data_IF_048711967856
#
_entry.id   IF_048711967856
#
_cell.length_a   1.000
_cell.length_b   1.000
_cell.length_c   1.000
_cell.angle_alpha   90.00
_cell.angle_beta   90.00
_cell.angle_gamma   90.00
#
_symmetry.space_group_name_H-M   'P 1'
#
loop_
_entity.id
_entity.type
_entity.pdbx_description
1 polymer ?
#
# COMPACT_ATOMS: atom_id res chain seq x y z
N UNK A 1 30.30 -9.65 3.41
CA UNK A 1 28.83 -10.41 3.52
C UNK A 1 28.50 -10.90 2.55
N UNK A 2 28.29 -11.90 2.29
CA UNK A 2 28.07 -12.87 0.85
C UNK A 2 26.93 -12.81 -0.03
N UNK A 3 25.64 -11.94 0.75
CA UNK A 3 24.91 -10.95 -0.42
C UNK A 3 25.16 -9.48 -0.78
N UNK A 4 25.17 -9.06 -0.77
CA UNK A 4 26.43 -7.84 -0.97
C UNK A 4 27.38 -8.09 -2.32
N UNK A 5 28.20 -8.93 -1.88
CA UNK A 5 29.01 -9.73 -2.70
C UNK A 5 28.09 -10.38 -4.16
N UNK A 6 27.26 -11.14 -3.70
CA UNK A 6 26.46 -11.63 -4.70
C UNK A 6 25.65 -10.58 -5.95
N UNK A 7 25.21 -9.55 -5.17
CA UNK A 7 24.56 -8.69 -6.20
C UNK A 7 25.81 -7.67 -6.67
N UNK A 8 27.29 -7.18 -6.18
CA UNK A 8 28.28 -6.99 -6.88
C UNK A 8 28.82 -7.78 -8.84
N UNK A 9 28.32 -9.04 -8.31
CA UNK A 9 29.00 -9.85 -9.37
C UNK A 9 27.66 -10.61 -10.14
N UNK A 10 26.43 -10.51 -9.89
CA UNK A 10 25.65 -10.68 -10.87
C UNK A 10 25.65 -9.93 -12.31
N UNK A 11 25.35 -10.68 -13.36
CA UNK A 11 26.16 -9.94 -14.55
C UNK A 11 25.02 -8.98 -15.70
N UNK A 12 23.77 -9.93 -14.98
CA UNK A 12 22.53 -8.78 -15.77
C UNK A 12 22.76 -7.81 -15.04
N UNK A 13 22.69 -7.54 -13.78
CA UNK A 13 22.57 -6.01 -12.71
C UNK A 13 23.54 -5.48 -12.72
N UNK A 14 24.97 -6.29 -13.80
CA UNK A 14 26.25 -5.28 -13.32
C UNK A 14 25.98 -4.61 -14.88
N UNK A 15 25.16 -5.54 -16.02
CA UNK A 15 25.51 -4.71 -17.03
C UNK A 15 24.32 -4.20 -17.52
N UNK A 16 23.04 -3.80 -16.63
CA UNK A 16 22.11 -2.63 -16.77
C UNK A 16 22.65 -1.55 -15.94
N UNK A 17 23.28 -1.50 -14.93
CA UNK A 17 24.13 -0.67 -14.06
C UNK A 17 25.19 0.21 -14.80
N UNK A 18 25.81 -0.56 -15.97
CA UNK A 18 26.47 -0.13 -17.14
C UNK A 18 26.05 0.67 -18.02
N UNK A 19 24.83 0.21 -18.51
CA UNK A 19 24.37 1.06 -19.47
C UNK A 19 22.86 2.17 -18.71
N UNK A 20 23.00 2.30 -17.58
CA UNK A 20 22.13 3.17 -17.54
C UNK A 20 22.90 5.00 -16.74
N UNK A 21 22.60 6.34 -16.68
CA UNK A 21 23.20 7.01 -16.17
C UNK A 21 22.39 7.45 -14.90
N UNK A 22 20.72 6.53 -14.18
CA UNK A 22 20.69 6.50 -12.83
C UNK A 22 20.21 5.54 -12.57
N UNK A 23 19.73 5.55 -11.15
CA UNK A 23 18.82 4.61 -10.54
C UNK A 23 18.16 4.69 -9.79
N UNK A 24 16.90 4.77 -9.77
CA UNK A 24 15.68 5.25 -9.12
C UNK A 24 15.13 4.20 -8.33
N UNK A 25 15.07 4.17 -6.95
CA UNK A 25 14.78 2.71 -6.04
C UNK A 25 13.04 3.44 -5.52
N UNK A 26 11.77 2.77 -5.88
CA UNK A 26 11.09 2.96 -6.50
C UNK A 26 10.21 2.10 -5.14
N UNK A 27 8.91 2.93 -4.48
CA UNK A 27 8.33 2.20 -3.92
C UNK A 27 8.62 1.46 -2.50
N UNK A 28 6.95 1.13 -1.71
CA UNK A 28 7.16 0.10 -0.41
C UNK A 28 8.05 0.18 0.63
N UNK A 29 8.27 0.01 1.35
CA UNK A 29 8.53 -0.21 3.15
C UNK A 29 9.79 -1.24 3.09
N UNK A 30 11.01 -0.26 1.87
CA UNK A 30 11.75 -1.91 2.04
C UNK A 30 13.50 -1.14 2.79
N UNK A 31 13.73 0.15 2.62
CA UNK A 31 14.76 0.53 3.52
C UNK A 31 14.31 0.24 5.72
N UNK A 32 14.11 -0.62 5.71
CA UNK A 32 13.62 -0.86 7.66
C UNK A 32 14.66 -2.32 7.79
N UNK A 33 14.10 -2.08 9.40
CA UNK A 33 14.61 -3.35 9.86
C UNK A 33 13.34 -4.47 10.54
N UNK A 34 12.43 -3.45 10.06
CA UNK A 34 11.05 -4.16 10.67
C UNK A 34 11.64 -6.09 10.78
N UNK A 35 11.87 -6.31 10.02
CA UNK A 35 11.61 -8.04 9.71
C UNK A 35 12.75 -8.73 10.21
N UNK A 36 13.87 -8.08 10.30
CA UNK A 36 14.97 -8.18 11.15
C UNK A 36 16.36 -7.00 11.23
N UNK A 37 16.28 -7.01 12.57
CA UNK A 37 17.49 -6.42 13.53
C UNK A 37 18.92 -6.60 12.51
N UNK A 38 19.05 -7.61 12.67
CA UNK A 38 20.59 -8.20 11.97
C UNK A 38 20.99 -8.22 10.63
N UNK A 39 19.72 -8.14 9.85
CA UNK A 39 20.04 -7.63 8.40
C UNK A 39 19.63 -6.62 7.80
N UNK A 40 20.79 -5.69 7.07
CA UNK A 40 21.03 -5.03 6.07
C UNK A 40 19.51 -5.57 4.75
N UNK A 41 18.91 -4.35 4.57
CA UNK A 41 17.78 -5.14 3.01
C UNK A 41 18.67 -5.37 1.88
N UNK A 42 18.05 -6.34 0.46
CA UNK A 42 18.47 -6.33 -0.29
C UNK A 42 18.65 -4.72 -0.96
N UNK A 43 17.98 -3.74 -0.73
CA UNK A 43 17.87 -2.63 -1.43
C UNK A 43 18.76 -1.79 -1.10
N UNK A 44 18.99 -1.68 0.15
CA UNK A 44 20.27 -1.05 0.47
C UNK A 44 21.65 -1.99 -0.38
N UNK A 45 21.81 -2.94 -0.71
CA UNK A 45 22.89 -3.19 -1.23
C UNK A 45 22.72 -2.86 -3.40
N UNK A 46 21.63 -2.78 -3.38
CA UNK A 46 21.59 -2.39 -4.61
C UNK A 46 21.89 -0.83 -4.80
N UNK A 47 21.14 0.06 -3.53
CA UNK A 47 21.44 1.22 -3.49
C UNK A 47 23.50 2.00 -3.73
N UNK A 48 23.69 0.45 -3.04
CA UNK A 48 25.43 0.64 -2.75
C UNK A 48 26.16 0.28 -3.87
N UNK A 49 25.52 -1.11 -4.82
CA UNK A 49 26.01 -1.00 -6.09
C UNK A 49 26.19 -0.08 -6.87
N UNK A 50 25.20 1.24 -6.84
CA UNK A 50 24.79 1.91 -7.66
C UNK A 50 25.68 3.10 -7.53
N UNK A 51 25.93 3.36 -6.08
CA UNK A 51 26.77 4.04 -5.33
C UNK A 51 28.15 3.66 -6.34
N UNK A 52 28.51 2.66 -6.38
CA UNK A 52 30.09 1.96 -6.50
C UNK A 52 30.16 2.23 -8.06
N UNK A 53 29.35 1.92 -8.62
CA UNK A 53 29.10 2.13 -10.39
C UNK A 53 29.33 3.58 -10.34
N UNK A 54 28.94 4.60 -9.69
CA UNK A 54 28.39 6.06 -9.66
C UNK A 54 27.66 6.59 -10.52
N UNK A 55 26.93 6.06 -10.21
CA UNK A 55 25.62 6.46 -11.14
C UNK A 55 25.14 7.18 -9.53
N UNK A 56 23.61 8.53 -10.30
CA UNK A 56 23.08 9.12 -9.72
C UNK A 56 22.03 8.18 -9.15
N UNK A 57 21.32 8.49 -7.79
CA UNK A 57 20.83 7.84 -7.04
C UNK A 57 19.75 8.14 -6.30
N UNK A 58 18.21 7.88 -6.72
CA UNK A 58 17.58 8.66 -5.92
C UNK A 58 16.54 7.43 -5.43
N UNK A 59 15.76 7.98 -4.19
CA UNK A 59 14.98 7.00 -3.60
C UNK A 59 13.89 7.83 -3.63
N UNK A 60 12.38 7.21 -4.09
CA UNK A 60 11.46 7.62 -4.67
C UNK A 60 9.96 6.80 -3.89
N UNK A 61 9.09 7.63 -3.20
CA UNK A 61 7.67 7.59 -2.54
C UNK A 61 7.77 5.85 -1.85
N UNK A 62 8.83 6.25 -1.13
CA UNK A 62 9.50 4.92 0.03
C UNK A 62 9.24 5.60 1.18
N UNK A 63 8.47 4.54 2.18
CA UNK A 63 9.01 5.11 3.75
C UNK A 63 10.16 4.51 3.84
N UNK A 64 10.96 5.37 4.75
CA UNK A 64 12.35 4.69 5.33
C UNK A 64 12.30 4.73 6.89
N UNK A 65 12.40 3.41 7.62
CA UNK A 65 12.48 3.06 8.97
C UNK A 65 11.51 1.77 9.29
N UNK A 66 11.64 1.70 10.52
CA UNK A 66 12.70 1.90 11.97
C UNK A 66 14.09 1.46 11.52
N UNK A 67 15.16 1.98 11.25
CA UNK A 67 16.23 1.70 11.22
C UNK A 67 16.85 1.29 12.64
N UNK A 68 16.89 0.23 13.16
CA UNK A 68 17.03 -0.37 14.47
C UNK A 68 18.02 -1.46 14.28
N UNK A 69 19.36 -1.23 14.52
CA UNK A 69 20.24 -2.75 14.38
C UNK A 69 20.95 -2.56 15.76
N UNK A 70 21.42 -3.83 15.47
CA UNK A 70 22.07 -4.29 16.76
C UNK A 70 23.47 -4.32 16.24
N UNK A 71 23.61 -4.60 15.06
CA UNK A 71 25.08 -4.56 14.53
C UNK A 71 25.46 -2.91 14.22
N UNK A 72 26.39 -2.38 14.89
CA UNK A 72 27.20 -0.65 14.53
C UNK A 72 27.52 -0.71 13.28
N UNK A 73 27.97 -2.07 12.82
CA UNK A 73 28.89 -1.99 11.35
C UNK A 73 27.45 -1.99 10.62
N UNK A 74 26.38 -2.58 10.90
CA UNK A 74 25.39 -2.36 9.80
C UNK A 74 24.61 -1.26 9.39
N UNK A 75 25.10 -0.77 10.95
CA UNK A 75 24.58 0.81 11.04
C UNK A 75 24.68 1.71 10.13
N UNK A 76 26.48 1.58 10.58
CA UNK A 76 27.57 2.41 9.64
C UNK A 76 27.42 2.55 7.90
N UNK A 77 26.84 0.97 7.72
CA UNK A 77 27.30 1.08 6.60
C UNK A 77 25.77 1.59 6.24
N UNK A 78 24.61 1.61 6.53
CA UNK A 78 23.49 2.43 5.79
C UNK A 78 24.13 3.47 6.14
N UNK A 79 24.03 4.05 6.90
CA UNK A 79 24.41 5.76 7.36
C UNK A 79 25.17 5.79 5.81
N UNK A 80 26.37 5.32 6.04
CA UNK A 80 27.20 5.26 4.64
C UNK A 80 26.63 5.38 3.48
N UNK A 81 25.63 4.49 3.28
CA UNK A 81 24.32 4.70 1.84
C UNK A 81 23.64 5.72 1.50
N UNK A 82 23.38 5.75 3.07
CA UNK A 82 22.02 7.04 2.81
C UNK A 82 22.56 8.43 2.54
N UNK A 83 23.60 9.19 3.41
CA UNK A 83 24.96 10.01 3.28
C UNK A 83 24.72 10.17 1.60
N UNK A 84 25.15 9.42 0.78
CA UNK A 84 25.39 9.39 -0.38
C UNK A 84 24.49 9.52 -1.57
N UNK A 85 22.96 9.31 -0.87
CA UNK A 85 21.91 9.38 -2.17
C UNK A 85 21.64 10.69 -2.80
N UNK A 86 21.38 11.02 -4.16
CA UNK A 86 21.46 12.74 -4.55
C UNK A 86 19.91 13.01 -4.35
N UNK A 87 18.86 12.12 -4.72
CA UNK A 87 17.71 12.83 -3.62
C UNK A 87 16.92 11.49 -2.89
N UNK A 88 15.94 11.63 -1.93
CA UNK A 88 15.11 11.13 -0.96
C UNK A 88 14.17 11.83 -1.26
N UNK A 89 12.93 11.53 -1.77
CA UNK A 89 11.27 11.68 -1.94
C UNK A 89 10.52 10.56 -1.21
N UNK A 90 10.13 11.05 0.44
CA UNK A 90 9.75 9.80 1.17
C UNK A 90 8.00 10.10 1.36
N UNK A 91 7.12 9.11 1.42
CA UNK A 91 6.40 9.41 1.44
C UNK A 91 5.54 9.45 2.92
N UNK A 92 5.99 9.68 4.02
CA UNK A 92 5.75 10.20 5.38
C UNK A 92 6.60 11.13 6.10
N UNK A 93 5.96 12.28 6.81
CA UNK A 93 6.68 12.78 7.67
C UNK A 93 8.17 12.23 8.59
N UNK A 94 7.89 11.20 8.92
CA UNK A 94 8.59 10.01 10.43
C UNK A 94 10.04 9.60 8.76
N UNK A 95 9.84 9.35 7.61
CA UNK A 95 10.88 9.04 7.08
C UNK A 95 11.82 9.92 7.14
N UNK A 96 11.78 11.64 6.91
CA UNK A 96 12.06 12.58 6.91
C UNK A 96 13.05 12.84 8.29
N UNK A 97 12.80 12.37 9.43
CA UNK A 97 13.63 12.49 10.61
C UNK A 97 14.88 10.76 10.51
N UNK A 98 14.10 10.33 10.28
CA UNK A 98 14.91 8.73 10.04
C UNK A 98 15.69 8.79 8.88
N UNK A 99 15.91 9.65 7.83
CA UNK A 99 16.65 9.97 6.68
C UNK A 99 18.01 10.78 6.79
N UNK A 100 17.27 11.96 7.64
CA UNK A 100 18.10 12.79 8.33
C UNK A 100 19.48 12.41 9.53
N UNK A 101 18.78 11.71 10.43
CA UNK A 101 19.33 10.88 11.43
C UNK A 101 20.46 9.93 10.64
N UNK A 102 20.79 9.43 9.66
CA UNK A 102 20.94 8.56 8.90
C UNK A 102 22.04 9.45 8.00
N UNK A 103 22.17 10.77 8.12
CA UNK A 103 23.27 11.12 7.27
C UNK A 103 22.51 11.69 5.47
N UNK A 104 21.49 11.56 5.35
CA UNK A 104 20.89 12.27 3.91
C UNK A 104 21.29 13.47 4.78
N UNK A 105 21.50 14.63 3.44
CA UNK A 105 21.51 15.87 3.97
C UNK A 105 19.76 16.43 3.77
N UNK A 106 19.71 17.66 4.38
CA UNK A 106 17.94 17.63 4.30
C UNK A 106 17.29 18.48 3.32
N UNK A 107 18.59 18.91 2.23
CA UNK A 107 18.10 19.54 0.95
C UNK A 107 17.81 18.82 0.01
N UNK A 108 18.36 17.59 0.27
CA UNK A 108 17.85 16.39 -0.66
C UNK A 108 16.79 15.62 -0.69
N UNK A 109 16.20 16.16 0.67
CA UNK A 109 14.65 15.12 1.39
C UNK A 109 13.83 15.63 0.88
N UNK A 110 13.16 15.26 0.39
CA UNK A 110 11.29 15.46 -0.10
C UNK A 110 10.16 14.79 0.33
N UNK A 111 9.15 15.74 0.91
CA UNK A 111 7.98 14.84 1.00
C UNK A 111 7.31 14.79 0.05
N UNK A 112 6.97 13.47 -0.32
CA UNK A 112 5.86 13.06 -1.69
C UNK A 112 4.45 12.60 -0.91
N UNK A 113 3.72 11.99 -2.09
CA UNK A 113 2.61 11.02 -1.65
C UNK A 113 3.10 9.79 -1.98
N UNK A 114 1.88 8.94 -1.74
CA UNK A 114 2.24 7.19 -2.32
C UNK A 114 2.06 7.22 -3.93
N UNK A 115 2.65 6.90 -4.71
CA UNK A 115 3.30 7.07 -6.16
C UNK A 115 2.03 6.02 -6.81
N UNK A 116 1.03 5.42 -5.95
CA UNK A 116 -0.56 4.70 -6.80
C UNK A 116 -1.21 5.79 -6.53
N UNK A 117 -1.73 6.77 -5.96
CA UNK A 117 -2.54 7.85 -6.23
C UNK A 117 -2.12 7.98 -7.24
N UNK A 118 -1.36 8.33 -7.86
CA UNK A 118 -1.53 8.91 -9.68
C UNK A 118 -2.15 8.01 -10.52
N UNK A 119 -2.74 7.32 -10.25
CA UNK A 119 -3.64 6.74 -11.21
C UNK A 119 -5.03 7.35 -11.04
N UNK A 120 -5.19 8.40 -10.26
CA UNK A 120 -5.88 9.23 -10.49
C UNK A 120 -6.02 9.60 -11.91
N UNK A 121 -5.23 9.78 -12.44
CA UNK A 121 -5.11 11.10 -13.39
C UNK A 121 -5.77 10.20 -14.53
N UNK A 122 -6.12 8.83 -14.48
CA UNK A 122 -6.54 8.43 -15.40
C UNK A 122 -8.60 8.21 -15.15
N UNK A 123 -8.83 9.01 -14.15
CA UNK A 123 -10.48 9.30 -14.10
C UNK A 123 -10.39 10.79 -14.61
N UNK A 124 -11.38 11.00 -15.40
CA UNK A 124 -11.61 12.71 -15.97
C UNK A 124 -12.54 13.25 -14.61
N UNK A 125 -13.83 12.36 -14.13
CA UNK A 125 -14.78 12.99 -13.27
C UNK A 125 -14.75 11.92 -12.24
N UNK A 126 -15.17 12.16 -10.98
CA UNK A 126 -15.89 11.51 -10.12
C UNK A 126 -17.20 10.89 -10.95
N UNK A 127 -17.30 9.44 -10.47
CA UNK A 127 -18.40 8.65 -10.72
C UNK A 127 -19.32 8.19 -9.59
N UNK A 128 -20.35 9.02 -9.63
CA UNK A 128 -21.32 9.14 -8.29
C UNK A 128 -21.68 7.66 -7.90
N UNK A 129 -21.83 7.11 -7.14
CA UNK A 129 -22.56 5.75 -6.67
C UNK A 129 -23.53 5.18 -7.78
N UNK A 130 -24.92 6.01 -7.89
CA UNK A 130 -25.34 5.10 -8.64
C UNK A 130 -25.33 4.76 -10.06
N UNK A 131 -24.03 4.96 -10.43
CA UNK A 131 -23.32 4.80 -11.49
C UNK A 131 -22.43 3.75 -11.88
N UNK A 132 -22.02 3.36 -10.66
CA UNK A 132 -21.13 2.12 -10.20
C UNK A 132 -22.32 0.88 -10.47
N UNK A 133 -21.41 0.07 -10.57
CA UNK A 133 -21.94 -1.28 -10.31
C UNK A 133 -22.28 -1.74 -8.76
N UNK A 134 -23.57 -2.49 -8.70
CA UNK A 134 -24.25 -2.81 -7.59
C UNK A 134 -23.36 -3.80 -6.47
N UNK A 135 -22.14 -3.28 -6.21
CA UNK A 135 -21.06 -4.37 -6.02
C UNK A 135 -20.35 -3.62 -4.81
N UNK A 136 -20.03 -4.78 -3.77
CA UNK A 136 -19.15 -4.38 -2.61
C UNK A 136 -17.87 -5.17 -2.96
N UNK A 137 -16.96 -4.73 -3.34
CA UNK A 137 -15.37 -5.22 -3.38
C UNK A 137 -14.96 -5.61 -1.82
N UNK A 138 -14.35 -6.33 -1.78
CA UNK A 138 -13.56 -6.89 -0.39
C UNK A 138 -12.34 -7.09 -0.39
N UNK A 139 -11.24 -7.20 -0.01
CA UNK A 139 -9.92 -7.56 0.21
C UNK A 139 -9.88 -7.89 1.62
N UNK A 140 -9.35 -9.67 2.11
CA UNK A 140 -8.70 -9.39 3.07
C UNK A 140 -7.48 -9.64 2.98
N UNK A 141 -7.10 -10.21 5.11
CA UNK A 141 -5.90 -9.94 5.13
C UNK A 141 -5.49 -11.71 5.78
N UNK A 142 -4.80 -12.38 4.78
CA UNK A 142 -4.51 -13.67 5.22
C UNK A 142 -2.97 -13.30 6.05
N UNK A 143 -2.78 -13.51 7.32
CA UNK A 143 -1.98 -13.73 7.63
C UNK A 143 -1.23 -15.08 8.12
N UNK A 144 -0.19 -15.67 7.68
CA UNK A 144 0.53 -16.58 8.21
C UNK A 144 0.60 -17.19 9.67
N UNK A 145 0.57 -16.17 10.57
CA UNK A 145 0.91 -16.02 12.00
C UNK A 145 -0.18 -16.12 12.80
N UNK A 146 -1.41 -16.02 12.21
CA UNK A 146 -2.25 -16.37 13.19
C UNK A 146 -2.78 -17.92 13.28
N UNK A 147 -2.89 -17.94 15.09
CA UNK A 147 -3.19 -19.23 15.28
C UNK A 147 -4.32 -19.85 14.32
N UNK A 148 -5.15 -21.09 15.08
CA UNK A 148 -6.28 -21.64 14.00
C UNK A 148 -7.82 -20.75 14.77
N UNK A 149 -7.23 -20.67 16.09
CA UNK A 149 -8.39 -19.78 16.83
C UNK A 149 -8.85 -18.34 16.19
N UNK A 150 -7.60 -18.11 16.31
CA UNK A 150 -7.58 -16.92 15.73
C UNK A 150 -8.18 -16.59 14.10
N UNK A 151 -8.02 -17.58 13.41
CA UNK A 151 -8.22 -17.90 12.13
C UNK A 151 -9.35 -18.02 11.62
N UNK A 152 -10.67 -18.81 12.62
CA UNK A 152 -11.71 -19.26 12.91
C UNK A 152 -12.92 -18.08 13.22
N UNK A 153 -12.21 -17.28 14.23
CA UNK A 153 -12.39 -16.16 14.88
C UNK A 153 -12.52 -15.06 13.74
N UNK A 154 -11.91 -14.89 12.85
CA UNK A 154 -11.57 -13.69 11.61
C UNK A 154 -12.06 -14.28 10.48
N UNK A 155 -12.82 -15.64 10.42
CA UNK A 155 -13.23 -15.97 9.37
C UNK A 155 -15.10 -15.34 9.64
N UNK A 156 -15.31 -16.06 11.04
CA UNK A 156 -16.62 -15.79 11.85
C UNK A 156 -17.16 -14.39 11.41
N UNK A 157 -16.00 -13.45 12.32
CA UNK A 157 -16.03 -11.83 12.12
C UNK A 157 -16.70 -11.35 10.64
N UNK A 158 -15.75 -11.75 9.56
CA UNK A 158 -15.83 -11.01 8.02
C UNK A 158 -17.07 -11.84 7.77
N UNK A 159 -17.17 -13.26 7.65
CA UNK A 159 -18.82 -13.45 7.39
C UNK A 159 -19.72 -12.73 7.69
N UNK A 160 -20.01 -12.52 9.00
CA UNK A 160 -21.22 -11.19 9.29
C UNK A 160 -21.31 -10.32 9.19
N UNK A 161 -19.89 -9.44 8.99
CA UNK A 161 -19.79 -8.15 7.89
C UNK A 161 -20.07 -8.20 6.63
N UNK A 162 -20.19 -8.88 6.21
CA UNK A 162 -20.70 -9.61 4.66
C UNK A 162 -21.98 -9.66 4.69
N UNK A 163 -22.29 -10.53 5.34
CA UNK A 163 -23.86 -11.06 6.01
C UNK A 163 -24.72 -9.82 6.16
N UNK A 164 -23.91 -8.63 6.61
CA UNK A 164 -24.95 -7.53 7.00
C UNK A 164 -25.01 -6.80 6.32
N UNK A 165 -23.29 -6.58 5.40
CA UNK A 165 -23.27 -5.71 3.90
C UNK A 165 -24.50 -5.56 2.69
N UNK A 166 -24.92 -7.18 2.44
CA UNK A 166 -25.51 -7.25 1.93
C UNK A 166 -26.93 -7.51 1.99
N UNK A 167 -27.18 -7.64 3.17
CA UNK A 167 -28.43 -7.19 4.10
C UNK A 167 -28.77 -5.96 3.52
N UNK A 168 -28.58 -4.83 3.85
CA UNK A 168 -28.38 -3.40 4.06
C UNK A 168 -28.56 -2.95 2.42
N UNK A 169 -27.47 -3.29 1.72
CA UNK A 169 -27.67 -2.89 0.30
C UNK A 169 -28.27 -3.75 -0.37
N UNK A 170 -28.21 -4.93 -0.60
CA UNK A 170 -28.51 -5.85 -1.96
C UNK A 170 -27.25 -6.08 -2.89
N UNK A 171 -26.35 -5.36 -2.90
CA UNK A 171 -25.13 -5.92 -3.61
C UNK A 171 -24.28 -6.97 -3.57
N UNK A 172 -24.52 -7.38 -5.08
CA UNK A 172 -23.26 -8.39 -4.38
C UNK A 172 -21.96 -8.33 -3.45
N UNK A 173 -21.29 -9.56 -3.10
CA UNK A 173 -20.42 -9.13 -2.54
C UNK A 173 -19.09 -9.75 -3.40
N UNK A 174 -18.04 -9.21 -3.53
CA UNK A 174 -16.72 -9.68 -4.22
C UNK A 174 -15.52 -9.81 -4.08
N UNK A 175 -15.02 -10.99 -3.70
CA UNK A 175 -13.46 -10.65 -2.99
C UNK A 175 -12.78 -10.55 -3.97
N UNK A 176 -11.84 -9.62 -3.84
CA UNK A 176 -10.63 -9.58 -4.28
C UNK A 176 -9.06 -10.11 -3.94
N UNK A 177 -8.80 -11.10 -4.30
CA UNK A 177 -6.98 -11.29 -3.38
C UNK A 177 -6.42 -10.79 -4.19
N UNK A 178 -5.61 -10.29 -3.34
CA UNK A 178 -4.53 -9.58 -3.66
C UNK A 178 -3.51 -10.11 -3.10
N UNK A 179 -2.89 -11.52 -3.01
CA UNK A 179 -1.77 -12.28 -3.04
C UNK A 179 -2.45 -13.58 -3.85
N UNK A 180 -1.54 -14.03 -4.41
CA UNK A 180 -2.26 -15.35 -5.10
C UNK A 180 -0.57 -16.38 -5.25
N UNK A 181 0.25 -16.30 -4.26
CA UNK A 181 1.62 -17.30 -4.34
C UNK A 181 1.58 -17.94 -2.99
N UNK A 182 1.16 -19.59 -3.65
CA UNK A 182 1.62 -20.28 -3.50
C UNK A 182 0.73 -21.14 -1.82
N UNK A 183 0.82 -21.83 -1.12
CA UNK A 183 -0.15 -22.25 -0.37
C UNK A 183 -0.44 -21.74 1.23
N UNK A 184 0.76 -20.36 1.33
CA UNK A 184 1.17 -19.95 2.58
C UNK A 184 0.39 -18.65 2.66
N UNK A 185 0.37 -17.73 1.95
CA UNK A 185 0.26 -16.37 1.06
C UNK A 185 -1.30 -16.03 0.30
N UNK A 186 -1.43 -17.15 -0.66
CA UNK A 186 -2.97 -17.18 -0.91
C UNK A 186 -4.27 -17.03 -0.62
N UNK A 187 -4.91 -15.63 -0.89
CA UNK A 187 -5.85 -15.20 -0.03
C UNK A 187 -7.26 -16.20 -0.07
N UNK A 188 -7.10 -16.88 -1.95
CA UNK A 188 -8.75 -17.79 -2.23
C UNK A 188 -8.74 -18.66 -1.12
N UNK A 189 -7.61 -18.95 -0.23
CA UNK A 189 -8.65 -20.21 0.52
C UNK A 189 -8.78 -19.95 1.68
N UNK A 190 -8.85 -18.71 2.30
CA UNK A 190 -9.45 -17.98 3.45
C UNK A 190 -10.98 -17.37 2.83
N UNK A 191 -11.00 -16.78 1.70
CA UNK A 191 -12.08 -16.58 1.20
C UNK A 191 -13.47 -17.47 0.78
N UNK A 192 -12.40 -18.38 0.42
CA UNK A 192 -13.73 -19.39 0.32
C UNK A 192 -14.14 -20.17 1.48
N UNK A 193 -13.56 -20.25 2.76
CA UNK A 193 -13.90 -20.38 3.93
C UNK A 193 -15.18 -19.40 4.67
N UNK A 194 -14.76 -18.28 4.17
CA UNK A 194 -15.60 -17.24 4.80
C UNK A 194 -17.16 -16.93 3.54
N UNK A 195 -16.54 -17.42 2.76
CA UNK A 195 -17.93 -17.73 1.86
C UNK A 195 -19.02 -18.98 1.99
N UNK A 196 -18.31 -20.10 2.53
CA UNK A 196 -18.95 -20.99 3.02
C UNK A 196 -19.66 -20.60 4.22
N UNK A 197 -19.07 -19.63 5.51
CA UNK A 197 -19.71 -19.49 6.53
C UNK A 197 -20.69 -18.32 6.46
N UNK A 198 -20.64 -17.87 5.44
CA UNK A 198 -21.98 -16.61 4.95
C UNK A 198 -23.27 -17.20 5.38
N UNK A 199 -24.52 -16.58 5.52
CA UNK A 199 -25.30 -16.96 5.28
C UNK A 199 -25.73 -16.66 3.76
N UNK A 200 -25.02 -15.38 3.48
CA UNK A 200 -25.42 -15.03 1.78
C UNK A 200 -24.41 -15.10 0.67
N UNK A 201 -23.51 -16.71 1.33
CA UNK A 201 -22.99 -16.80 0.37
C UNK A 201 -23.72 -17.00 -0.74
N UNK A 202 -24.79 -17.67 -1.50
CA UNK A 202 -25.12 -17.68 -2.93
C UNK A 202 -24.60 -15.69 -3.88
N UNK A 203 -24.58 -14.74 -2.94
CA UNK A 203 -24.00 -13.80 -3.34
C UNK A 203 -22.90 -13.43 -3.16
N UNK A 204 -21.79 -14.11 -2.96
CA UNK A 204 -20.00 -14.20 -2.63
C UNK A 204 -19.74 -13.84 -3.98
N UNK A 205 -19.32 -13.49 -4.38
CA UNK A 205 -17.88 -14.64 -5.41
C UNK A 205 -16.88 -13.96 -5.31
N UNK A 206 -15.96 -14.53 -5.89
CA UNK A 206 -13.97 -14.18 -6.13
C UNK A 206 -13.87 -13.99 -8.00
N UNK A 207 -13.19 -12.91 -7.59
CA UNK A 207 -12.40 -12.22 -8.92
C UNK A 207 -11.24 -12.99 -8.97
N UNK A 208 -11.49 -13.84 -9.56
CA UNK A 208 -10.35 -15.33 -9.53
C UNK A 208 -9.53 -14.74 -11.46
N UNK A 209 -9.75 -13.68 -11.86
CA UNK A 209 -8.89 -13.42 -13.08
C UNK A 209 -7.46 -13.01 -12.93
N UNK A 210 -6.64 -13.45 -13.37
CA UNK A 210 -4.85 -12.89 -14.05
C UNK A 210 -5.13 -11.19 -13.92
N UNK A 211 -5.00 -10.26 -13.05
CA UNK A 211 -5.24 -8.62 -13.05
C UNK A 211 -3.61 -8.44 -12.63
N UNK A 212 -3.64 -7.62 -13.98
CA UNK A 212 -2.54 -6.07 -13.75
C UNK A 212 -2.70 -5.20 -12.48
N UNK A 213 -1.63 -4.35 -12.08
CA UNK A 213 -2.46 -3.24 -11.30
C UNK A 213 -3.32 -2.08 -11.43
N UNK A 214 -3.61 -2.22 -12.85
CA UNK A 214 -4.59 -1.07 -13.50
C UNK A 214 -5.96 -1.87 -12.99
N UNK A 215 -5.71 -3.42 -13.38
CA UNK A 215 -7.19 -3.95 -13.27
C UNK A 215 -7.75 -3.94 -12.33
N UNK A 216 -7.12 -4.33 -11.18
CA UNK A 216 -6.90 -4.00 -9.22
C UNK A 216 -8.05 -2.84 -9.19
N UNK A 217 -7.33 -1.41 -9.86
CA UNK A 217 -7.80 -0.11 -9.58
C UNK A 217 -8.92 0.11 -10.15
N UNK A 218 -8.93 -0.43 -11.77
CA UNK A 218 -10.80 -0.02 -12.13
C UNK A 218 -11.51 -1.36 -11.54
N UNK A 219 -11.71 -2.37 -11.11
CA UNK A 219 -12.08 -3.38 -10.50
C UNK A 219 -12.72 -2.56 -9.21
N UNK A 220 -11.79 -1.85 -8.47
CA UNK A 220 -12.52 -1.26 -6.90
C UNK A 220 -13.35 0.03 -7.64
N UNK A 221 -12.94 0.81 -9.02
CA UNK A 221 -13.21 2.62 -9.24
C UNK A 221 -15.09 1.82 -9.57
N UNK A 222 -15.34 0.64 -10.15
CA UNK A 222 -16.28 0.20 -9.98
C UNK A 222 -17.34 -0.10 -9.36
N UNK A 223 -16.79 -0.46 -8.02
CA UNK A 223 -17.77 -1.04 -6.76
C UNK A 223 -18.73 0.57 -6.23
N UNK A 224 -19.08 0.13 -5.54
CA UNK A 224 -20.06 1.44 -4.73
C UNK A 224 -19.54 1.67 -3.42
N UNK A 225 -19.06 0.37 -2.89
CA UNK A 225 -17.98 0.10 -1.49
C UNK A 225 -16.90 -0.88 -1.35
N UNK A 226 -15.87 -0.45 -0.90
CA UNK A 226 -14.76 -0.87 -0.78
C UNK A 226 -14.76 -1.58 0.69
N UNK A 227 -14.53 -2.74 1.25
CA UNK A 227 -14.16 -3.07 2.23
C UNK A 227 -12.87 -3.64 2.66
N UNK A 228 -11.82 -2.51 2.52
CA UNK A 228 -10.17 -3.06 2.51
C UNK A 228 -9.70 -3.20 3.68
N UNK A 229 -8.92 -4.55 3.88
CA UNK A 229 -8.06 -5.00 5.00
C UNK A 229 -6.59 -5.19 4.72
N UNK A 230 -5.92 -4.90 3.40
CA UNK A 230 -4.77 -4.79 3.12
C UNK A 230 -4.40 -3.20 2.34
N UNK A 231 -3.57 -2.92 3.26
CA UNK A 231 -2.92 -1.53 2.73
C UNK A 231 -2.93 -1.16 1.66
N UNK A 232 -2.42 -1.92 0.78
CA UNK A 232 -2.46 -1.55 -1.21
C UNK A 232 -4.09 -1.58 -1.34
N UNK A 233 -4.70 -2.53 -0.95
CA UNK A 233 -6.40 -2.36 -1.15
C UNK A 233 -7.05 -0.82 -1.35
N UNK A 234 -6.81 -0.35 0.20
CA UNK A 234 -6.88 1.18 0.96
C UNK A 234 -6.52 2.02 0.19
N UNK A 235 -5.45 2.17 -0.40
CA UNK A 235 -4.91 2.98 -1.31
C UNK A 235 -5.28 3.06 -2.59
N UNK A 236 -5.30 2.10 -3.26
CA UNK A 236 -6.16 1.87 -4.57
C UNK A 236 -7.68 2.38 -4.30
N UNK A 237 -8.77 1.74 -3.47
CA UNK A 237 -9.93 2.58 -2.95
C UNK A 237 -9.82 4.42 -2.62
N UNK A 238 -8.85 4.82 -2.27
CA UNK A 238 -8.53 6.03 -2.01
C UNK A 238 -8.11 6.97 -3.59
N UNK A 239 -7.18 5.81 -3.92
CA UNK A 239 -7.25 6.51 -5.08
C UNK A 239 -8.02 6.83 -6.44
N UNK A 240 -8.69 5.52 -6.14
CA UNK A 240 -10.50 5.67 -7.06
C UNK A 240 -11.50 6.53 -6.47
N UNK A 241 -11.36 6.91 -5.91
CA UNK A 241 -12.43 7.96 -4.98
C UNK A 241 -13.87 7.08 -4.47
N UNK A 242 -13.64 5.89 -4.37
CA UNK A 242 -14.34 4.44 -3.92
C UNK A 242 -14.63 4.50 -2.53
N UNK A 243 -15.48 4.83 -2.08
CA UNK A 243 -16.19 5.10 -0.43
C UNK A 243 -16.31 3.49 0.05
N UNK A 244 -15.20 4.00 1.62
CA UNK A 244 -14.99 2.44 1.96
C UNK A 244 -14.01 2.42 3.60
N UNK A 245 -14.40 1.24 3.95
CA UNK A 245 -14.13 1.31 5.25
C UNK A 245 -13.42 0.40 4.75
N UNK A 246 -11.68 0.55 5.65
CA UNK A 246 -10.83 0.03 6.17
C UNK A 246 -10.80 -0.68 7.75
N UNK A 247 -10.19 -1.67 7.32
CA UNK A 247 -10.00 -3.05 8.57
C UNK A 247 -8.12 -2.98 8.75
N UNK A 248 -8.06 -1.95 9.75
CA UNK A 248 -6.98 -1.12 9.75
C UNK A 248 -5.74 -2.48 10.68
N UNK A 249 -5.10 -3.56 10.33
CA UNK A 249 -4.06 -4.42 10.49
C UNK A 249 -2.86 -3.46 10.98
N UNK A 250 -2.59 -1.98 10.08
CA UNK A 250 -1.11 -1.82 10.77
C UNK A 250 -1.81 -0.08 10.41
N UNK A 251 -0.63 0.92 11.39
CA UNK A 251 -0.83 2.26 12.00
C UNK A 251 -1.25 2.95 10.34
N UNK A 252 -0.51 2.90 9.46
CA UNK A 252 -0.25 3.22 8.20
C UNK A 252 -1.04 3.16 7.69
N UNK A 253 -2.17 1.91 7.83
CA UNK A 253 -3.80 2.10 7.07
C UNK A 253 -4.93 3.50 7.57
N UNK A 254 -4.24 3.69 8.65
CA UNK A 254 -5.39 5.31 9.81
C UNK A 254 -4.54 6.08 9.10
N UNK A 255 -3.09 6.34 9.33
CA UNK A 255 -2.56 7.15 8.56
C UNK A 255 -3.14 7.70 6.84
N UNK A 256 -3.65 7.06 5.99
CA UNK A 256 -3.82 7.41 4.47
C UNK A 256 -5.28 7.69 5.09
N UNK A 257 -6.06 6.76 5.97
CA UNK A 257 -7.16 7.38 5.77
C UNK A 257 -7.34 8.73 6.76
N UNK A 258 -6.80 9.35 7.76
CA UNK A 258 -6.65 10.43 8.43
C UNK A 258 -5.90 11.34 7.38
N UNK A 259 -5.06 11.19 6.37
CA UNK A 259 -4.79 11.97 5.37
C UNK A 259 -5.77 12.60 4.11
N UNK A 260 -6.64 11.45 3.93
CA UNK A 260 -7.81 11.93 3.11
C UNK A 260 -9.34 12.32 3.93
N UNK A 261 -8.80 12.64 5.69
CA UNK A 261 -9.62 13.27 6.63
C UNK A 261 -11.27 12.30 6.38
N UNK A 262 -11.06 10.60 6.37
CA UNK A 262 -11.76 9.89 6.17
C UNK A 262 -11.71 8.95 7.51
N UNK A 263 -10.81 9.33 8.68
CA UNK A 263 -10.54 8.19 9.44
C UNK A 263 -11.48 7.57 10.38
N UNK A 264 -12.90 7.86 10.31
CA UNK A 264 -13.94 7.83 11.03
C UNK A 264 -14.59 6.58 10.75
N UNK A 265 -13.77 5.89 9.12
CA UNK A 265 -14.26 4.93 8.33
C UNK A 265 -13.41 3.64 8.27
N UNK A 266 -12.17 3.42 9.07
CA UNK A 266 -11.01 3.05 9.44
C UNK A 266 -11.48 2.66 11.13
N UNK A 267 -11.75 0.95 10.93
CA UNK A 267 -11.64 0.56 12.29
C UNK A 267 -10.72 -0.56 12.31
N UNK A 268 -9.73 -0.42 13.28
CA UNK A 268 -8.47 -1.16 13.99
C UNK A 268 -8.85 -2.61 14.07
N UNK A 269 -8.08 -3.38 13.70
CA UNK A 269 -8.26 -5.29 13.76
C UNK A 269 -8.72 -5.23 15.15
N UNK A 270 -7.69 -5.02 16.10
CA UNK A 270 -8.11 -5.11 17.35
C UNK A 270 -9.70 -4.48 17.94
N UNK A 271 -10.23 -3.47 17.60
CA UNK A 271 -11.22 -2.89 18.08
C UNK A 271 -12.66 -3.41 17.03
N UNK A 272 -12.09 -4.45 15.68
CA UNK A 272 -13.20 -5.00 15.26
C UNK A 272 -14.33 -5.52 15.89
N UNK A 273 -15.54 -4.70 16.19
CA UNK A 273 -16.49 -5.54 16.50
C UNK A 273 -17.88 -5.53 15.75
N UNK A 274 -18.79 -6.23 15.70
CA UNK A 274 -19.99 -6.24 14.78
C UNK A 274 -20.62 -5.12 14.95
N UNK A 275 -20.71 -4.76 15.67
CA UNK A 275 -21.78 -3.02 16.11
C UNK A 275 -21.01 -2.05 15.92
N UNK A 276 -19.32 -1.65 16.18
CA UNK A 276 -18.60 -0.68 15.80
C UNK A 276 -18.57 -0.78 14.05
N UNK A 277 -18.86 -2.54 13.48
CA UNK A 277 -18.61 -2.28 11.98
C UNK A 277 -19.98 -1.76 11.49
N UNK A 278 -21.36 -1.78 11.93
CA UNK A 278 -22.81 -1.69 11.56
C UNK A 278 -23.12 -0.18 11.38
N UNK A 279 -22.72 0.02 12.97
CA UNK A 279 -22.94 1.69 12.88
C UNK A 279 -21.34 2.70 11.44
N UNK A 280 -20.54 2.33 11.14
CA UNK A 280 -19.54 2.36 10.39
C UNK A 280 -20.12 2.48 8.94
N UNK A 281 -20.35 1.53 9.05
CA UNK A 281 -21.48 0.71 7.51
C UNK A 281 -21.88 1.78 6.79
N UNK A 282 -23.23 2.26 7.81
CA UNK A 282 -24.44 2.87 7.98
C UNK A 282 -23.84 4.22 7.13
N UNK A 283 -23.24 4.61 8.56
CA UNK A 283 -22.35 5.92 7.68
C UNK A 283 -21.86 6.07 6.61
N UNK A 284 -21.55 5.39 6.37
CA UNK A 284 -20.61 5.23 5.00
C UNK A 284 -21.85 5.02 3.35
N UNK A 285 -22.93 4.02 4.07
CA UNK A 285 -23.84 4.05 2.99
C UNK A 285 -24.64 5.26 2.42
N UNK A 286 -25.11 6.28 4.17
CA UNK A 286 -25.96 7.49 3.98
C UNK A 286 -25.15 8.49 3.51
N UNK A 287 -23.57 8.52 3.57
CA UNK A 287 -22.88 9.76 3.04
C UNK A 287 -22.20 9.45 1.85
N UNK A 288 -22.53 8.39 0.89
CA UNK A 288 -21.13 7.34 0.23
C UNK A 288 -21.18 8.55 -0.86
N UNK A 289 -21.59 9.31 -1.07
CA UNK A 289 -21.31 10.20 -2.87
C UNK A 289 -20.51 11.24 -1.74
N UNK A 290 -20.82 11.60 -0.84
CA UNK A 290 -20.00 13.02 -0.37
C UNK A 290 -18.46 12.27 0.16
N UNK A 291 -18.53 11.39 0.49
CA UNK A 291 -17.56 10.50 1.14
C UNK A 291 -16.48 10.43 -0.25
N UNK A 292 -17.01 9.92 -1.21
CA UNK A 292 -16.38 9.12 -2.54
C UNK A 292 -16.00 10.40 -3.19
N UNK A 293 -16.52 11.51 -3.05
CA UNK A 293 -16.38 12.60 -3.99
C UNK A 293 -14.93 13.60 -2.84
N UNK A 294 -15.41 13.44 -1.70
CA UNK A 294 -14.56 14.42 -0.67
C UNK A 294 -13.08 12.99 -1.11
N UNK A 295 -12.68 11.97 -1.52
CA UNK A 295 -11.61 11.00 -1.57
C UNK A 295 -10.98 11.18 -2.83
N UNK A 296 -12.13 11.62 -3.67
CA UNK A 296 -11.87 12.27 -5.39
C UNK A 296 -10.97 13.18 -5.53
N UNK A 297 -11.79 13.96 -4.75
CA UNK A 297 -10.77 15.64 -4.57
C UNK A 297 -9.90 15.49 -4.42
N UNK A 298 -9.55 14.93 -3.17
CA UNK A 298 -8.28 15.19 -2.62
C UNK A 298 -6.81 14.04 -3.36
N UNK A 299 -7.42 12.76 -3.56
CA UNK A 299 -6.62 11.77 -4.44
C UNK A 299 -6.03 12.49 -5.68
N UNK A 300 -7.30 13.55 -6.26
CA UNK A 300 -6.79 14.43 -7.53
C UNK A 300 -6.07 15.35 -7.26
N UNK A 301 -5.80 16.04 -6.12
CA UNK A 301 -5.06 16.73 -5.61
C UNK A 301 -3.29 16.28 -5.27
N UNK A 302 -3.52 15.28 -4.73
CA UNK A 302 -2.12 14.62 -4.36
C UNK A 302 -1.42 14.36 -5.67
N UNK A 303 -2.29 13.35 -6.00
CA UNK A 303 -1.79 12.92 -7.58
C UNK A 303 -1.01 13.98 -8.71
N UNK A 304 -1.46 15.39 -8.85
CA UNK A 304 -1.27 16.41 -9.18
C UNK A 304 0.70 16.88 -8.91
N UNK A 305 0.40 16.96 -7.39
CA UNK A 305 1.38 17.24 -6.39
C UNK A 305 2.61 15.90 -6.79
N UNK A 306 2.39 14.47 -7.10
CA UNK A 306 3.10 13.82 -7.39
C UNK A 306 3.59 13.99 -8.14
N UNK A 307 2.80 14.63 -9.84
CA UNK A 307 3.48 14.75 -10.60
C UNK A 307 4.51 15.54 -10.77
N UNK A 308 4.05 16.93 -10.10
CA UNK A 308 5.17 17.82 -9.97
C UNK A 308 6.27 17.51 -9.39
N UNK A 309 6.84 16.36 -8.06
CA UNK A 309 7.55 16.04 -7.56
C UNK A 309 8.29 15.59 -8.26
N UNK A 310 7.96 14.53 -9.65
CA UNK A 310 8.40 13.47 -10.46
C UNK A 310 9.09 14.25 -11.44
N UNK A 311 8.14 15.71 -12.18
CA UNK A 311 9.01 16.47 -12.89
C UNK A 311 10.17 16.85 -11.98
N UNK A 312 10.18 17.84 -11.29
CA UNK A 312 11.44 18.10 -10.44
C UNK A 312 12.54 16.73 -10.22
N UNK A 313 12.27 15.78 -9.87
CA UNK A 313 13.44 14.48 -9.95
C UNK A 313 13.81 14.70 -11.48
N UNK A 314 13.11 14.94 -12.48
CA UNK A 314 13.64 14.12 -13.81
C UNK A 314 14.79 14.95 -14.27
N UNK A 315 14.38 16.72 -13.65
CA UNK A 315 14.92 17.92 -13.71
C UNK A 315 16.41 18.09 -13.17
N UNK A 316 16.30 17.56 -12.04
CA UNK A 316 17.03 18.05 -11.09
C UNK A 316 18.08 16.66 -11.11
N UNK A 317 17.66 15.41 -11.72
CA UNK A 317 18.94 14.45 -11.88
C UNK A 317 18.80 13.83 -12.56
N UNK A 318 18.38 14.03 -13.88
CA UNK A 318 18.61 13.38 -15.00
C UNK A 318 18.78 14.11 -16.52
N UNK A 319 18.68 15.28 -16.39
CA UNK A 319 19.32 16.64 -17.12
C UNK A 319 19.76 17.79 -16.82
N UNK A 320 20.54 17.50 -14.91
CA UNK A 320 21.37 18.28 -14.05
C UNK A 320 22.65 18.03 -14.53
#
# INVERSE_FOLDING_TARGET
NSKFIGHLINPEFKKALQETDSVISTGGHHITTILSKNAVSSQIFDLACSIIYKKKVVVWSQSIGPLDFDSNIDKKFVECILSRLDSVFVRDERSIGIAEKFGCDSKNIHLTSETVLSLNKRIDNYNPIANRKDRIGISIYSTGNRTKIETDKYIEQVSQLIDYSYDKTKNEIVFLPMELKGSKGDDRWLIKKIIERSVNKNYCSIYDQDMNTYDHFKFIQNCQYFIGHKTHSVIYALAAGTPLIALAYHPKTIDFMTQFEVEKYAIADTELTKDKYISCFNDLVEEANFVGNKIYSKSKLLSQEIQIDFDRLIEENLYG
#
